data_IF_563885290413
#
_entry.id   IF_563885290413
#
_cell.length_a   1.000
_cell.length_b   1.000
_cell.length_c   1.000
_cell.angle_alpha   90.00
_cell.angle_beta   90.00
_cell.angle_gamma   90.00
#
_symmetry.space_group_name_H-M   'P 1'
#
loop_
_entity.id
_entity.type
_entity.pdbx_description
1 polymer ?
#
# COMPACT_ATOMS: atom_id res chain seq x y z
N UNK A 1 -24.64 22.66 11.95
CA UNK A 1 -23.66 22.51 11.38
C UNK A 1 -22.28 22.44 11.71
N UNK A 2 -21.95 21.03 12.32
CA UNK A 2 -20.40 21.16 12.48
C UNK A 2 -19.43 20.75 11.68
N UNK A 3 -18.85 21.56 11.69
CA UNK A 3 -17.50 21.40 10.70
C UNK A 3 -16.47 20.04 10.74
N UNK A 4 -16.61 19.01 10.11
CA UNK A 4 -15.99 18.34 10.05
C UNK A 4 -14.64 18.23 10.09
N UNK A 5 -13.94 18.77 11.00
CA UNK A 5 -12.28 18.87 10.88
C UNK A 5 -11.88 17.50 10.49
N UNK A 6 -11.80 17.14 9.32
CA UNK A 6 -11.41 16.33 8.58
C UNK A 6 -9.60 16.29 8.81
N UNK A 7 -9.34 15.49 9.94
CA UNK A 7 -7.36 15.00 10.06
C UNK A 7 -6.73 14.77 8.55
N UNK A 8 -5.60 16.08 8.95
CA UNK A 8 -4.79 15.46 7.42
C UNK A 8 -3.93 14.20 7.76
N UNK A 9 -4.34 13.21 7.34
CA UNK A 9 -3.30 11.90 7.29
C UNK A 9 -1.96 12.56 7.38
N UNK A 10 -1.16 12.18 7.97
CA UNK A 10 0.28 12.28 7.50
C UNK A 10 0.66 11.50 6.31
N UNK A 11 1.73 12.18 5.52
CA UNK A 11 1.71 11.23 4.51
C UNK A 11 2.78 10.11 4.82
N UNK A 12 2.14 9.10 3.63
CA UNK A 12 3.63 8.05 4.38
C UNK A 12 4.64 8.57 3.85
N UNK A 13 5.85 8.03 5.01
CA UNK A 13 7.10 8.36 4.99
C UNK A 13 7.84 7.66 4.12
N UNK A 14 7.39 6.58 3.69
CA UNK A 14 7.86 5.66 2.53
C UNK A 14 7.94 7.16 0.95
N UNK A 15 6.47 7.48 0.57
CA UNK A 15 5.79 8.12 -0.03
C UNK A 15 6.91 9.48 0.14
N UNK A 16 7.27 10.23 1.16
CA UNK A 16 8.24 11.66 1.22
C UNK A 16 9.59 10.82 0.83
N UNK A 17 10.31 10.08 1.36
CA UNK A 17 10.88 9.12 0.99
C UNK A 17 11.60 9.34 -0.83
N UNK A 18 10.21 8.45 -1.79
CA UNK A 18 10.24 8.51 -2.67
C UNK A 18 10.61 9.68 -3.14
N UNK A 19 9.62 10.31 -3.31
CA UNK A 19 9.12 11.62 -3.56
C UNK A 19 10.60 12.55 -3.81
N UNK A 20 11.24 12.51 -2.28
CA UNK A 20 12.64 12.92 -2.01
C UNK A 20 13.45 12.58 -3.19
N UNK A 21 13.55 11.34 -3.27
CA UNK A 21 14.61 10.70 -4.11
C UNK A 21 14.65 11.18 -5.76
N UNK A 22 13.44 11.08 -5.70
CA UNK A 22 12.88 12.10 -7.32
C UNK A 22 13.43 12.82 -7.66
N UNK A 23 13.32 13.52 -6.69
CA UNK A 23 13.79 15.13 -6.83
C UNK A 23 15.44 15.25 -6.81
N UNK A 24 16.32 14.33 -5.71
CA UNK A 24 17.46 14.76 -5.84
C UNK A 24 18.38 13.81 -6.83
N UNK A 25 17.49 12.66 -7.93
CA UNK A 25 17.91 12.40 -8.60
C UNK A 25 18.88 12.49 -9.72
N UNK A 26 18.64 14.24 -10.34
CA UNK A 26 19.19 14.35 -11.33
C UNK A 26 20.54 14.96 -10.73
N UNK A 27 20.58 15.48 -9.72
CA UNK A 27 21.58 15.53 -8.76
C UNK A 27 22.49 14.55 -8.50
N UNK A 28 21.80 13.57 -8.10
CA UNK A 28 22.55 11.88 -7.76
C UNK A 28 23.14 11.33 -8.98
N UNK A 29 22.45 11.59 -10.12
CA UNK A 29 23.14 11.06 -11.02
C UNK A 29 24.50 12.15 -12.10
N UNK A 30 24.15 13.40 -12.00
CA UNK A 30 25.59 13.92 -12.64
C UNK A 30 26.36 13.56 -11.52
N UNK A 31 26.47 13.93 -10.13
CA UNK A 31 27.71 13.46 -9.34
C UNK A 31 28.07 12.56 -9.09
N UNK A 32 27.31 11.45 -9.48
CA UNK A 32 27.87 9.80 -9.94
C UNK A 32 28.68 9.69 -11.18
N UNK A 33 28.05 10.44 -12.40
CA UNK A 33 28.77 10.67 -13.47
C UNK A 33 30.11 11.54 -13.77
N UNK A 34 30.04 12.52 -13.19
CA UNK A 34 31.21 13.44 -12.45
C UNK A 34 32.15 12.35 -11.87
N UNK A 35 31.75 11.69 -10.74
CA UNK A 35 32.66 11.17 -9.63
C UNK A 35 33.43 10.14 -10.48
N UNK A 36 32.80 8.90 -11.16
CA UNK A 36 33.29 8.18 -12.29
C UNK A 36 34.12 8.27 -13.56
N UNK A 37 34.31 9.56 -14.03
CA UNK A 37 34.68 9.62 -15.70
C UNK A 37 34.98 11.10 -16.01
N UNK A 38 35.03 11.86 -14.30
CA UNK A 38 35.59 13.19 -14.40
C UNK A 38 36.32 13.34 -13.53
N UNK A 39 36.65 12.59 -12.20
CA UNK A 39 36.98 13.41 -10.78
C UNK A 39 36.55 13.78 -10.49
N UNK A 40 34.96 14.09 -10.34
CA UNK A 40 34.04 14.88 -9.36
C UNK A 40 34.02 16.42 -10.33
N UNK A 41 34.63 16.77 -11.40
CA UNK A 41 34.33 18.12 -12.56
C UNK A 41 32.54 18.02 -13.12
N UNK A 42 31.76 18.76 -12.02
CA UNK A 42 30.47 18.64 -12.59
C UNK A 42 30.14 19.15 -14.02
N UNK A 43 30.78 20.66 -14.00
CA UNK A 43 31.14 21.42 -15.35
C UNK A 43 31.13 20.82 -16.55
N UNK A 44 32.22 19.40 -16.33
CA UNK A 44 32.58 18.96 -17.66
C UNK A 44 31.14 17.28 -17.62
N UNK A 45 30.86 17.51 -16.70
CA UNK A 45 29.90 16.27 -16.77
C UNK A 45 28.88 16.71 -17.37
N UNK A 46 28.14 18.08 -17.08
CA UNK A 46 27.11 18.53 -17.64
C UNK A 46 27.23 18.87 -18.91
N UNK A 47 28.46 19.04 -19.48
CA UNK A 47 28.66 19.05 -20.60
C UNK A 47 28.99 17.95 -21.40
N UNK A 48 29.12 17.05 -21.13
CA UNK A 48 29.17 15.18 -21.82
C UNK A 48 28.04 14.92 -22.07
N UNK A 49 26.75 15.28 -20.85
CA UNK A 49 25.08 14.94 -21.28
C UNK A 49 25.22 15.47 -22.59
N UNK A 50 23.85 14.70 -23.24
CA UNK A 50 22.98 14.91 -24.37
C UNK A 50 21.78 15.66 -23.78
N UNK A 51 21.53 16.52 -24.48
CA UNK A 51 20.06 17.19 -24.15
C UNK A 51 18.90 16.44 -24.18
N UNK A 52 18.88 15.48 -24.49
CA UNK A 52 17.82 13.86 -24.25
C UNK A 52 17.36 13.73 -22.83
N UNK A 53 19.47 13.22 -22.52
CA UNK A 53 19.50 12.53 -20.99
C UNK A 53 19.22 13.66 -20.27
N UNK A 54 19.53 15.09 -20.69
CA UNK A 54 19.12 15.90 -19.67
C UNK A 54 17.70 16.52 -19.42
N UNK A 55 17.05 15.90 -20.96
CA UNK A 55 15.33 16.38 -20.36
C UNK A 55 15.35 14.79 -19.52
N UNK A 56 15.41 13.82 -19.66
CA UNK A 56 15.15 12.70 -18.78
C UNK A 56 15.35 12.95 -17.66
N UNK A 57 16.27 13.19 -17.15
CA UNK A 57 16.71 13.62 -15.53
C UNK A 57 16.21 14.74 -15.24
N UNK A 58 16.15 15.94 -15.82
CA UNK A 58 14.79 16.76 -15.43
C UNK A 58 13.57 16.42 -15.19
N UNK A 59 12.63 15.41 -15.91
CA UNK A 59 11.77 14.92 -15.80
C UNK A 59 11.34 14.25 -14.58
N UNK A 60 12.57 13.62 -13.75
CA UNK A 60 12.51 13.77 -12.35
C UNK A 60 11.73 14.17 -11.72
N UNK A 61 11.80 15.47 -11.98
CA UNK A 61 11.24 16.75 -10.71
C UNK A 61 9.87 16.79 -10.65
N UNK A 62 9.48 16.78 -11.54
CA UNK A 62 8.30 16.58 -11.53
C UNK A 62 6.87 15.48 -11.81
N UNK A 63 7.87 14.55 -11.58
CA UNK A 63 7.60 13.03 -11.01
C UNK A 63 7.45 12.59 -9.42
N UNK A 64 8.61 13.62 -9.03
CA UNK A 64 9.20 13.54 -7.26
C UNK A 64 7.83 14.78 -7.14
N UNK A 65 7.64 15.97 -7.43
CA UNK A 65 6.33 16.90 -7.34
C UNK A 65 5.19 15.95 -7.36
N UNK A 66 4.82 15.25 -7.93
CA UNK A 66 3.68 14.81 -8.23
C UNK A 66 3.51 14.08 -7.31
N UNK A 67 4.40 12.95 -7.08
CA UNK A 67 4.48 11.88 -5.63
C UNK A 67 4.15 12.70 -4.92
N UNK A 68 5.08 13.63 -4.25
CA UNK A 68 4.74 14.67 -2.88
C UNK A 68 3.63 15.65 -2.56
N UNK A 69 3.03 15.87 -3.83
CA UNK A 69 1.50 16.21 -3.97
C UNK A 69 0.21 15.54 -4.05
N UNK A 70 0.81 14.49 -3.96
CA UNK A 70 -0.46 13.09 -3.98
C UNK A 70 -1.51 13.23 -5.09
N UNK A 71 -1.27 13.37 -6.11
CA UNK A 71 -2.38 13.83 -7.31
C UNK A 71 -2.47 12.96 -8.53
N UNK A 72 -3.76 12.51 -9.05
CA UNK A 72 -3.87 11.35 -9.76
C UNK A 72 -2.71 11.29 -10.89
N UNK A 73 -2.42 13.09 -11.80
CA UNK A 73 -1.36 13.18 -12.21
C UNK A 73 -0.26 13.30 -12.50
N UNK A 74 0.29 13.36 -10.73
CA UNK A 74 1.71 13.13 -10.68
C UNK A 74 1.90 11.48 -10.42
N UNK A 75 1.04 10.70 -10.12
CA UNK A 75 1.00 9.25 -9.96
C UNK A 75 0.79 9.05 -11.64
N UNK A 76 0.21 9.19 -12.79
CA UNK A 76 0.88 8.12 -14.13
C UNK A 76 1.92 8.66 -14.74
N UNK A 77 2.27 10.16 -14.44
CA UNK A 77 3.51 10.50 -14.50
C UNK A 77 4.79 9.60 -14.09
N UNK A 78 4.44 9.12 -12.59
CA UNK A 78 5.73 9.12 -11.94
C UNK A 78 5.36 7.69 -12.86
N UNK A 79 4.74 7.15 -12.42
CA UNK A 79 4.33 5.54 -13.41
C UNK A 79 5.44 5.56 -14.58
N UNK A 80 4.93 6.38 -16.11
CA UNK A 80 5.99 6.59 -17.20
C UNK A 80 7.16 6.69 -16.79
N UNK A 81 7.39 8.26 -16.11
CA UNK A 81 9.04 8.02 -16.06
C UNK A 81 9.70 7.17 -15.21
N UNK A 82 9.24 6.35 -14.11
CA UNK A 82 10.47 5.16 -13.47
C UNK A 82 10.30 4.03 -14.63
N UNK A 83 9.10 3.97 -15.59
CA UNK A 83 9.51 2.65 -16.59
C UNK A 83 10.25 3.21 -17.49
N UNK A 84 10.16 4.16 -17.90
CA UNK A 84 10.84 5.24 -19.51
C UNK A 84 12.37 5.11 -18.93
N UNK A 85 12.89 5.60 -17.59
CA UNK A 85 13.93 5.63 -16.61
C UNK A 85 14.68 4.30 -16.79
N UNK A 86 13.80 3.29 -16.41
CA UNK A 86 14.89 1.76 -16.38
C UNK A 86 14.95 1.15 -17.66
N UNK A 87 14.08 1.60 -18.71
CA UNK A 87 13.89 0.70 -20.32
C UNK A 87 15.59 1.51 -20.77
N UNK A 88 15.74 3.22 -20.22
CA UNK A 88 17.01 3.84 -20.70
C UNK A 88 18.00 3.29 -20.13
N UNK A 89 17.68 3.37 -18.94
CA UNK A 89 19.59 2.97 -18.24
C UNK A 89 19.79 1.20 -18.47
N UNK A 90 18.55 0.34 -18.84
CA UNK A 90 19.00 -0.96 -18.92
C UNK A 90 19.77 -1.26 -20.80
N UNK A 91 18.83 -0.20 -21.34
CA UNK A 91 19.93 -0.28 -22.76
C UNK A 91 20.99 1.04 -23.15
N UNK A 92 21.35 1.33 -22.00
CA UNK A 92 22.60 2.07 -22.48
C UNK A 92 23.37 1.21 -21.60
N UNK A 93 23.64 0.64 -20.20
CA UNK A 93 24.03 -0.61 -19.95
C UNK A 93 24.45 -1.22 -20.57
N UNK A 94 23.63 -2.16 -21.42
CA UNK A 94 23.92 -2.92 -22.55
C UNK A 94 24.13 -2.83 -23.65
N UNK A 95 24.45 -1.51 -23.91
CA UNK A 95 24.88 -0.64 -24.68
C UNK A 95 26.68 -0.21 -24.50
N UNK A 96 26.45 -0.29 -23.22
CA UNK A 96 27.70 0.16 -22.48
C UNK A 96 28.00 0.00 -21.19
N UNK A 97 29.12 -1.44 -21.14
CA UNK A 97 28.52 -1.70 -19.75
C UNK A 97 30.13 -1.00 -19.10
N UNK A 98 29.34 0.09 -18.46
CA UNK A 98 30.28 0.76 -17.33
C UNK A 98 29.87 0.74 -15.98
N UNK A 99 30.86 0.67 -14.92
CA UNK A 99 30.18 0.80 -13.77
C UNK A 99 29.09 2.12 -13.44
N UNK A 100 29.29 3.24 -13.98
CA UNK A 100 28.24 3.96 -13.79
C UNK A 100 26.76 3.56 -14.63
N UNK A 101 26.91 3.11 -15.39
CA UNK A 101 25.90 2.53 -16.46
C UNK A 101 25.19 1.66 -15.46
N UNK A 102 25.76 0.86 -14.92
CA UNK A 102 25.30 -0.54 -13.85
C UNK A 102 24.18 0.40 -12.27
N UNK A 103 25.32 1.64 -11.79
CA UNK A 103 24.91 2.54 -10.89
C UNK A 103 23.35 2.80 -11.65
N UNK A 104 23.29 3.53 -12.59
CA UNK A 104 22.00 3.90 -12.78
C UNK A 104 20.66 3.07 -13.53
N UNK A 105 20.69 1.69 -13.57
CA UNK A 105 20.02 0.68 -13.42
C UNK A 105 19.52 0.59 -11.93
N UNK A 106 20.83 0.38 -10.90
CA UNK A 106 20.17 -0.07 -9.80
C UNK A 106 19.27 1.34 -8.74
N UNK A 107 19.00 2.29 -9.59
CA UNK A 107 18.74 3.57 -8.96
C UNK A 107 17.15 3.58 -9.79
N UNK A 108 17.39 3.15 -10.86
CA UNK A 108 15.64 3.05 -11.84
C UNK A 108 15.16 2.13 -10.95
N UNK A 109 16.12 1.01 -10.44
CA UNK A 109 15.14 -0.13 -9.89
C UNK A 109 14.43 0.19 -8.73
N UNK A 110 15.24 1.63 -7.97
CA UNK A 110 14.42 1.85 -7.02
C UNK A 110 12.98 2.01 -7.14
N UNK A 111 13.09 2.74 -8.31
CA UNK A 111 11.85 3.51 -8.85
C UNK A 111 10.35 2.50 -9.07
N UNK A 112 10.94 1.22 -9.80
CA UNK A 112 10.25 0.00 -9.87
C UNK A 112 9.68 -0.51 -8.63
N UNK A 113 10.67 -0.65 -7.34
CA UNK A 113 10.28 -1.62 -6.14
C UNK A 113 9.18 -0.23 -6.20
N UNK A 114 9.64 0.77 -5.88
CA UNK A 114 8.62 2.10 -5.54
C UNK A 114 6.84 1.99 -6.00
N UNK A 115 7.39 1.48 -7.46
CA UNK A 115 5.85 0.83 -8.56
C UNK A 115 5.08 0.19 -7.56
N UNK A 116 5.71 -1.51 -7.16
CA UNK A 116 5.11 -2.76 -6.78
C UNK A 116 4.44 -2.18 -5.29
N UNK A 117 5.36 -1.75 -4.75
CA UNK A 117 4.87 -1.23 -3.09
C UNK A 117 3.62 -0.12 -3.44
N UNK A 118 3.39 1.03 -4.02
CA UNK A 118 2.54 1.26 -4.27
C UNK A 118 1.29 0.99 -4.93
N UNK A 119 1.38 -0.03 -6.11
CA UNK A 119 0.55 -1.20 -6.99
C UNK A 119 0.16 -2.42 -6.02
N UNK A 120 0.57 -2.62 -4.64
CA UNK A 120 0.27 -3.41 -4.37
C UNK A 120 -1.08 -3.47 -3.48
N UNK A 121 -2.42 -4.35 -3.51
CA UNK A 121 -3.45 -4.10 -3.26
C UNK A 121 -3.91 -3.67 -1.76
N UNK A 122 -2.78 -3.85 -0.60
CA UNK A 122 -3.63 -3.65 0.25
C UNK A 122 -2.71 -1.98 0.57
N UNK A 123 -1.85 -1.62 -0.17
CA UNK A 123 -0.94 -0.20 0.34
C UNK A 123 -2.12 0.36 -1.51
N UNK A 124 -2.56 -0.23 -2.37
CA UNK A 124 -3.55 1.02 -4.08
C UNK A 124 -4.28 1.50 -3.28
N UNK A 125 -5.11 2.09 -1.35
CA UNK A 125 -6.05 2.70 -1.45
C UNK A 125 -5.68 4.46 -0.76
N UNK A 126 -4.19 4.41 0.06
CA UNK A 126 -4.36 5.85 1.07
C UNK A 126 -3.77 6.69 -0.29
N UNK A 127 -3.25 6.42 -1.56
CA UNK A 127 -2.53 7.47 -2.39
C UNK A 127 -3.16 8.32 -3.65
N UNK A 128 -4.30 8.34 -3.81
CA UNK A 128 -5.44 8.98 -4.48
C UNK A 128 -6.92 9.38 -4.13
N UNK A 129 -6.64 9.04 -2.70
CA UNK A 129 -8.06 9.98 -1.62
C UNK A 129 -7.11 10.71 -0.79
N UNK A 130 -7.38 11.88 -0.52
CA UNK A 130 -6.94 13.08 0.08
C UNK A 130 -8.16 12.77 1.32
N UNK A 131 -9.01 11.91 1.49
CA UNK A 131 -10.05 11.92 2.63
C UNK A 131 -9.85 10.43 3.42
N UNK A 132 -9.78 9.92 4.66
CA UNK A 132 -10.06 9.27 4.72
C UNK A 132 -11.20 8.45 3.96
N UNK A 133 -10.78 6.80 3.98
CA UNK A 133 -11.81 6.49 3.75
C UNK A 133 -13.26 6.38 5.22
N UNK A 134 -14.52 6.90 4.26
CA UNK A 134 -15.76 6.64 5.13
C UNK A 134 -15.69 5.11 5.08
N UNK A 135 -15.42 4.53 6.31
CA UNK A 135 -15.01 2.54 6.49
C UNK A 135 -13.77 2.67 5.78
N UNK A 136 -13.04 2.43 6.87
CA UNK A 136 -12.07 1.35 7.98
C UNK A 136 -11.43 1.88 9.11
N UNK A 137 -12.46 2.34 10.41
CA UNK A 137 -11.71 3.00 11.80
C UNK A 137 -11.09 1.74 12.36
N UNK A 138 -10.83 0.43 12.06
CA UNK A 138 -10.50 -0.95 12.48
C UNK A 138 -9.65 -1.47 11.77
N UNK A 139 -8.63 -1.74 12.92
CA UNK A 139 -7.73 -3.12 12.27
C UNK A 139 -8.38 -4.18 11.92
N UNK A 140 -8.43 -4.79 10.64
CA UNK A 140 -8.78 -5.98 10.31
C UNK A 140 -7.75 -7.30 10.58
N UNK A 141 -7.49 -8.25 11.41
CA UNK A 141 -6.17 -9.56 10.97
C UNK A 141 -6.67 -10.17 10.70
N UNK A 142 -5.52 -11.08 9.99
CA UNK A 142 -5.90 -12.05 8.97
C UNK A 142 -5.69 -13.24 9.57
N UNK A 143 -7.17 -13.82 10.36
CA UNK A 143 -7.34 -14.64 11.10
C UNK A 143 -8.20 -15.62 10.35
N UNK A 144 -7.64 -16.97 10.10
CA UNK A 144 -8.83 -18.33 10.06
C UNK A 144 -8.89 -18.81 10.29
N UNK A 145 -10.17 -18.59 10.93
CA UNK A 145 -11.39 -19.32 11.87
C UNK A 145 -12.39 -20.03 11.23
N UNK A 146 -12.83 -21.08 11.68
CA UNK A 146 -14.13 -21.95 11.51
C UNK A 146 -14.85 -20.71 12.17
N UNK A 147 -16.20 -20.33 11.00
CA UNK A 147 -17.42 -19.51 12.20
C UNK A 147 -18.29 -20.05 11.54
N UNK A 148 -19.17 -20.73 12.58
CA UNK A 148 -21.05 -21.01 12.07
C UNK A 148 -21.77 -19.98 11.91
N UNK A 149 -22.58 -19.84 11.33
CA UNK A 149 -23.60 -18.88 10.47
C UNK A 149 -25.10 -19.03 10.33
N UNK A 150 -25.56 -18.97 11.60
CA UNK A 150 -27.28 -19.77 11.20
C UNK A 150 -27.01 -20.67 10.23
N UNK A 151 -26.30 -21.84 11.52
CA UNK A 151 -25.72 -23.09 10.64
C UNK A 151 -24.65 -23.73 9.85
N UNK A 152 -24.49 -22.83 9.40
CA UNK A 152 -23.63 -22.59 8.04
C UNK A 152 -22.16 -22.53 8.53
N UNK A 153 -21.32 -23.62 8.54
CA UNK A 153 -19.91 -23.66 8.66
C UNK A 153 -18.84 -23.06 7.58
N UNK A 154 -18.38 -21.59 7.59
CA UNK A 154 -17.43 -21.40 6.58
C UNK A 154 -16.27 -20.49 7.23
N UNK A 155 -15.22 -20.66 6.46
CA UNK A 155 -13.74 -20.04 6.88
C UNK A 155 -13.92 -18.50 6.83
N UNK A 156 -13.35 -17.59 7.89
CA UNK A 156 -13.14 -16.09 7.84
C UNK A 156 -11.88 -15.69 6.95
N UNK A 157 -11.63 -14.79 6.50
CA UNK A 157 -10.51 -14.29 6.09
C UNK A 157 -10.03 -13.08 6.51
N UNK A 158 -10.69 -12.50 7.60
CA UNK A 158 -10.20 -11.54 7.88
C UNK A 158 -11.39 -11.44 9.36
N UNK A 159 -10.68 -11.16 10.61
CA UNK A 159 -11.37 -10.36 11.77
C UNK A 159 -11.36 -9.39 12.68
N UNK A 160 -11.92 -8.66 13.08
CA UNK A 160 -11.54 -7.45 13.70
C UNK A 160 -12.80 -7.21 14.92
N UNK A 161 -12.65 -6.26 15.69
CA UNK A 161 -13.72 -5.99 17.31
C UNK A 161 -14.69 -5.73 16.50
N UNK A 162 -15.53 -5.40 15.53
CA UNK A 162 -16.14 -5.07 14.94
C UNK A 162 -17.24 -5.73 14.00
N UNK A 163 -16.46 -6.55 13.49
CA UNK A 163 -17.14 -7.63 12.04
C UNK A 163 -16.08 -8.50 11.45
N UNK A 164 -16.13 -9.04 10.74
CA UNK A 164 -15.42 -10.38 9.81
C UNK A 164 -15.53 -9.94 8.44
N UNK A 165 -14.58 -10.94 7.99
CA UNK A 165 -15.06 -11.10 6.08
C UNK A 165 -14.98 -12.62 6.12
N UNK A 166 -16.07 -13.32 5.47
CA UNK A 166 -15.86 -14.96 5.17
C UNK A 166 -16.10 -14.93 3.87
N UNK A 167 -15.21 -16.08 3.66
CA UNK A 167 -15.02 -16.90 2.60
C UNK A 167 -16.57 -17.35 2.28
N UNK A 168 -17.47 -16.76 1.12
CA UNK A 168 -18.81 -17.61 1.15
C UNK A 168 -19.04 -17.43 -0.34
N UNK A 169 -19.12 -18.41 -1.06
CA UNK A 169 -19.17 -18.21 -2.90
C UNK A 169 -20.83 -18.54 -3.00
N UNK A 170 -21.40 -17.86 -3.57
CA UNK A 170 -22.68 -18.03 -3.68
C UNK A 170 -23.52 -17.76 -2.19
N UNK A 171 -23.38 -16.72 -1.70
CA UNK A 171 -24.24 -16.02 -0.62
C UNK A 171 -25.90 -16.62 -0.45
N UNK A 172 -26.30 -17.04 0.41
CA UNK A 172 -27.99 -17.57 0.12
C UNK A 172 -28.46 -16.22 0.88
N UNK A 173 -28.04 -15.33 2.01
CA UNK A 173 -28.66 -14.30 1.95
C UNK A 173 -28.54 -13.09 1.73
N UNK A 174 -29.46 -12.11 2.24
CA UNK A 174 -29.32 -10.86 1.77
C UNK A 174 -28.47 -9.59 2.49
N UNK A 175 -28.55 -8.72 1.69
CA UNK A 175 -27.67 -7.49 2.04
C UNK A 175 -28.63 -7.28 3.45
N UNK A 176 -28.41 -6.38 4.59
CA UNK A 176 -28.94 -6.15 5.78
C UNK A 176 -29.32 -7.37 6.40
N UNK A 177 -29.14 -8.64 6.26
CA UNK A 177 -30.08 -9.85 7.07
C UNK A 177 -29.34 -9.54 8.27
N UNK A 178 -30.30 -10.02 9.23
CA UNK A 178 -29.37 -9.93 10.62
C UNK A 178 -29.14 -12.14 10.63
N UNK A 179 -28.03 -12.13 10.81
CA UNK A 179 -27.66 -13.22 11.48
C UNK A 179 -26.93 -14.24 12.15
N UNK A 180 -27.51 -14.56 13.07
CA UNK A 180 -26.09 -15.63 14.00
C UNK A 180 -25.00 -16.10 14.17
N UNK A 181 -24.22 -15.58 14.47
CA UNK A 181 -22.47 -15.86 14.32
C UNK A 181 -21.89 -16.38 15.40
N UNK A 182 -21.22 -17.61 15.71
CA UNK A 182 -20.12 -18.38 15.78
C UNK A 182 -18.73 -18.09 15.92
N UNK A 183 -18.42 -18.68 16.61
CA UNK A 183 -16.63 -19.07 16.34
C UNK A 183 -16.23 -19.19 17.69
N UNK A 184 -14.62 -19.87 17.24
CA UNK A 184 -13.93 -19.74 18.50
C UNK A 184 -13.00 -19.67 18.44
N UNK A 185 -12.09 -19.02 19.32
CA UNK A 185 -10.73 -17.98 19.38
C UNK A 185 -9.82 -18.26 20.58
N UNK A 186 -9.00 -19.05 20.33
CA UNK A 186 -8.11 -19.36 21.46
C UNK A 186 -8.52 -19.93 22.74
N UNK A 187 -9.48 -21.11 22.29
CA UNK A 187 -10.09 -21.36 23.63
C UNK A 187 -11.27 -20.93 24.21
N UNK A 188 -11.78 -19.86 23.49
CA UNK A 188 -12.93 -19.22 23.86
C UNK A 188 -13.64 -19.15 22.75
N UNK A 189 -15.39 -19.57 23.20
CA UNK A 189 -16.00 -19.27 22.53
C UNK A 189 -17.06 -17.92 22.23
N UNK A 190 -17.42 -17.41 21.27
CA UNK A 190 -17.94 -16.53 20.74
C UNK A 190 -19.21 -16.81 19.86
N UNK A 191 -20.73 -15.96 20.84
CA UNK A 191 -22.02 -15.99 20.58
C UNK A 191 -22.53 -14.88 19.82
N UNK A 192 -22.73 -14.27 18.84
CA UNK A 192 -22.71 -12.94 18.78
C UNK A 192 -23.44 -12.68 17.56
N UNK A 193 -24.35 -11.62 17.68
CA UNK A 193 -24.96 -10.82 16.40
C UNK A 193 -24.55 -10.55 15.36
N UNK A 194 -24.68 -10.80 13.98
CA UNK A 194 -24.01 -10.54 12.60
C UNK A 194 -25.02 -9.45 11.72
N UNK A 195 -24.61 -8.39 11.36
CA UNK A 195 -25.58 -7.70 10.08
C UNK A 195 -24.82 -8.36 8.52
N UNK A 196 -25.35 -8.59 7.75
CA UNK A 196 -24.64 -8.79 6.45
C UNK A 196 -24.76 -7.28 5.67
N UNK A 197 -23.51 -6.95 5.82
CA UNK A 197 -23.23 -5.64 4.87
C UNK A 197 -22.64 -5.32 3.54
N UNK A 198 -22.09 -6.91 3.17
CA UNK A 198 -21.23 -6.69 1.86
C UNK A 198 -21.35 -7.86 1.48
N UNK A 199 -21.98 -8.34 -0.07
CA UNK A 199 -21.84 -9.72 -0.35
C UNK A 199 -21.03 -9.24 -1.81
N UNK A 200 -19.78 -9.98 -2.29
CA UNK A 200 -19.18 -9.76 -3.51
C UNK A 200 -18.64 -11.62 -3.77
N UNK A 201 -18.60 -11.64 -4.91
CA UNK A 201 -17.90 -12.82 -5.76
C UNK A 201 -17.14 -13.77 -4.61
N UNK A 202 -16.34 -13.45 -4.23
CA UNK A 202 -15.16 -14.24 -3.22
C UNK A 202 -15.71 -14.55 -1.92
N UNK A 203 -16.75 -13.39 -1.31
CA UNK A 203 -17.25 -13.66 -0.12
C UNK A 203 -18.16 -12.46 0.56
N UNK A 204 -18.12 -12.56 1.88
CA UNK A 204 -19.55 -11.59 2.71
C UNK A 204 -18.92 -11.07 3.83
N UNK A 205 -18.91 -9.77 3.92
CA UNK A 205 -18.86 -8.72 5.04
C UNK A 205 -19.52 -8.98 5.81
N UNK A 206 -19.48 -9.37 7.16
CA UNK A 206 -20.70 -9.39 8.25
C UNK A 206 -20.11 -8.80 9.86
N UNK A 207 -20.38 -7.33 10.12
CA UNK A 207 -20.56 -6.66 10.83
C UNK A 207 -21.23 -6.85 11.84
N UNK A 208 -20.78 -7.16 13.17
CA UNK A 208 -21.19 -7.42 14.46
C UNK A 208 -22.11 -6.33 15.12
N UNK A 209 -23.35 -6.41 15.42
CA UNK A 209 -24.67 -5.76 16.36
C UNK A 209 -24.59 -6.31 17.71
N UNK A 210 -24.91 -5.14 18.43
CA UNK A 210 -25.31 -5.08 19.71
C UNK A 210 -23.88 -5.31 20.50
N UNK A 211 -22.92 -5.24 19.96
CA UNK A 211 -21.73 -5.69 20.76
C UNK A 211 -21.67 -4.84 22.22
N UNK A 212 -22.09 -5.20 23.45
CA UNK A 212 -21.21 -4.29 24.72
C UNK A 212 -20.02 -4.34 24.77
N UNK A 213 -19.23 -3.30 25.76
CA UNK A 213 -18.36 -2.77 25.40
C UNK A 213 -17.35 -4.23 25.96
N UNK A 214 -17.39 -4.54 27.09
CA UNK A 214 -16.85 -5.77 27.30
C UNK A 214 -16.34 -6.95 26.10
N UNK A 215 -17.51 -7.10 25.80
CA UNK A 215 -17.24 -8.05 24.72
C UNK A 215 -16.12 -7.83 23.94
N UNK A 216 -16.50 -6.26 23.28
CA UNK A 216 -15.24 -6.29 22.17
C UNK A 216 -14.49 -5.67 22.53
N UNK A 217 -13.72 -5.24 24.08
CA UNK A 217 -12.64 -5.36 24.80
C UNK A 217 -11.91 -7.08 24.82
N UNK A 218 -12.80 -7.57 25.02
CA UNK A 218 -12.48 -9.17 24.88
C UNK A 218 -12.25 -9.97 23.95
N UNK A 219 -12.29 -9.22 23.13
CA UNK A 219 -12.39 -9.81 21.13
C UNK A 219 -10.82 -9.07 20.90
N UNK A 220 -11.05 -7.76 21.34
CA UNK A 220 -9.72 -6.87 20.74
C UNK A 220 -8.12 -7.86 21.22
N UNK A 221 -8.69 -8.07 22.51
CA UNK A 221 -7.36 -9.05 23.11
C UNK A 221 -6.92 -10.39 22.61
N UNK A 222 -8.15 -10.90 22.83
CA UNK A 222 -8.07 -12.19 22.28
C UNK A 222 -7.49 -12.57 20.48
N UNK A 223 -7.96 -11.08 19.72
CA UNK A 223 -6.96 -11.01 18.48
C UNK A 223 -5.47 -10.17 18.68
N UNK A 224 -5.35 -9.92 19.49
CA UNK A 224 -3.75 -9.48 20.23
C UNK A 224 -3.11 -10.83 20.16
N UNK A 225 -3.59 -11.41 21.34
CA UNK A 225 -2.84 -12.78 22.08
C UNK A 225 -2.79 -13.86 20.86
N UNK A 226 -3.68 -13.42 19.62
CA UNK A 226 -3.62 -15.28 18.78
C UNK A 226 -2.60 -14.34 17.57
N UNK A 227 -2.22 -12.57 17.58
CA UNK A 227 -1.41 -12.44 16.42
C UNK A 227 0.06 -12.72 17.07
N UNK A 228 0.25 -12.39 18.53
CA UNK A 228 1.74 -12.91 19.12
C UNK A 228 1.88 -14.59 19.39
N UNK A 229 1.12 -15.39 19.17
CA UNK A 229 1.77 -16.32 18.97
C UNK A 229 1.77 -17.09 17.42
N UNK A 230 1.11 -16.22 16.69
CA UNK A 230 1.27 -16.63 15.43
C UNK A 230 2.90 -16.40 15.02
N UNK A 231 3.64 -15.29 15.71
CA UNK A 231 5.28 -14.80 15.07
C UNK A 231 5.73 -15.69 16.27
N UNK A 232 5.70 -16.03 17.16
CA UNK A 232 6.45 -17.03 17.91
C UNK A 232 6.93 -18.37 17.28
N UNK A 233 5.77 -18.97 16.40
CA UNK A 233 6.14 -20.39 15.73
C UNK A 233 6.84 -20.17 14.79
#
# INVERSE_FOLDING_TARGET
>A
MRKERRRRLSRPRVLVVTGLFFLLLPVINIVTFAWFRYEMDVGKALTAFRWFELGILAAALPAGIGLLMVTRWGWYYFLGYAMSFLLYNITVFVLNNQIYNFSAVLQSFIGAVAIVYFTSQDTFAPYMKAGERGWRMQLRRPVKIKVKIDEIIRESKDVSKSGMYVKWINCDFSAGQEVNVSFSLLNERFELKGGIVRIDKKGVGIAFRYLGRNIKNKLKKKLMEFEIQKNTV
#
